data_IF_485117209065
#
_entry.id   IF_485117209065
#
_cell.length_a   1.000
_cell.length_b   1.000
_cell.length_c   1.000
_cell.angle_alpha   90.00
_cell.angle_beta   90.00
_cell.angle_gamma   90.00
#
_symmetry.space_group_name_H-M   'P 1'
#
loop_
_entity.id
_entity.type
_entity.pdbx_description
1 polymer ?
#
# COMPACT_ATOMS: atom_id res chain seq x y z
N UNK A 1 4.47 3.42 -18.39
CA UNK A 1 3.86 1.75 -17.35
C UNK A 1 4.30 3.02 -15.81
N UNK A 2 3.34 2.65 -14.88
CA UNK A 2 3.14 3.18 -13.36
C UNK A 2 3.74 1.64 -12.99
N UNK A 3 4.50 1.28 -11.91
CA UNK A 3 5.24 -0.01 -11.29
C UNK A 3 4.05 -0.25 -10.35
N UNK A 4 3.58 -1.68 -10.07
CA UNK A 4 2.76 -2.27 -8.92
C UNK A 4 3.46 -2.10 -7.97
N UNK A 5 2.80 -1.84 -6.58
CA UNK A 5 4.03 -2.68 -5.32
C UNK A 5 2.64 -3.87 -4.75
N UNK A 6 2.62 -4.81 -4.51
CA UNK A 6 1.85 -5.50 -4.07
C UNK A 6 2.26 -6.37 -2.40
N UNK A 7 1.55 -6.06 -1.30
CA UNK A 7 1.79 -6.69 -0.61
C UNK A 7 0.76 -7.64 0.02
N UNK A 8 1.16 -9.34 0.12
CA UNK A 8 0.18 -10.14 0.96
C UNK A 8 0.40 -10.89 2.13
N UNK A 9 -0.26 -11.06 2.50
CA UNK A 9 -0.46 -11.20 4.28
C UNK A 9 0.72 -10.30 4.95
N UNK A 10 1.30 -8.79 4.70
CA UNK A 10 2.29 -8.57 5.33
C UNK A 10 2.07 -8.14 7.06
N UNK A 11 3.17 -8.10 7.93
CA UNK A 11 3.16 -7.49 8.95
C UNK A 11 2.80 -5.81 9.24
N UNK A 12 3.59 -5.30 8.23
CA UNK A 12 3.03 -3.65 8.17
C UNK A 12 1.31 -3.31 8.51
N UNK A 13 0.30 -4.55 8.45
CA UNK A 13 -0.91 -4.36 9.03
C UNK A 13 -0.54 -3.91 10.48
N UNK A 14 0.47 -4.29 11.28
CA UNK A 14 0.71 -3.63 12.56
C UNK A 14 1.94 -2.79 12.75
N UNK A 15 2.05 -1.95 11.71
CA UNK A 15 3.28 -1.32 11.75
C UNK A 15 3.42 -0.11 13.13
N UNK A 16 2.06 0.10 13.15
CA UNK A 16 1.76 0.87 14.47
C UNK A 16 2.70 0.16 16.02
N UNK A 17 2.96 -0.87 15.76
CA UNK A 17 3.36 -1.94 16.89
C UNK A 17 4.86 -2.18 16.76
N UNK A 18 5.30 -2.42 15.37
CA UNK A 18 6.48 -2.50 15.15
C UNK A 18 7.17 -1.75 14.73
N UNK A 19 7.02 -0.46 13.85
CA UNK A 19 8.07 0.57 13.37
C UNK A 19 7.59 1.82 14.46
N UNK A 20 6.55 1.63 15.74
CA UNK A 20 6.73 2.98 16.42
C UNK A 20 5.67 2.33 17.57
N UNK A 21 5.40 3.09 18.23
CA UNK A 21 5.00 3.71 20.10
C UNK A 21 3.38 2.76 20.00
N UNK A 22 2.69 3.74 19.07
CA UNK A 22 1.18 4.27 18.72
C UNK A 22 1.47 5.14 17.30
N UNK A 23 -0.56 4.81 16.87
CA UNK A 23 -0.31 5.57 15.52
C UNK A 23 0.07 6.81 15.37
N UNK A 24 0.40 7.23 16.14
CA UNK A 24 0.46 9.39 16.31
C UNK A 24 2.15 9.49 16.03
N UNK A 25 3.16 8.22 16.73
CA UNK A 25 4.16 8.16 16.65
C UNK A 25 4.91 7.88 15.31
N UNK A 26 3.86 6.99 14.63
CA UNK A 26 3.73 6.59 13.78
C UNK A 26 3.70 7.51 12.39
N UNK A 27 2.98 8.17 12.63
CA UNK A 27 2.20 9.12 12.08
C UNK A 27 3.54 10.55 11.40
N UNK A 28 3.96 10.61 13.04
CA UNK A 28 5.23 11.92 13.17
C UNK A 28 6.55 11.06 12.60
N UNK A 29 6.41 10.00 12.80
CA UNK A 29 7.92 9.26 11.68
C UNK A 29 8.07 9.28 10.15
N UNK A 30 6.97 8.99 9.88
CA UNK A 30 6.38 9.32 8.58
C UNK A 30 6.29 10.51 8.12
N UNK A 31 5.98 11.64 8.94
CA UNK A 31 6.16 13.57 8.41
C UNK A 31 7.09 13.44 8.49
N UNK A 32 8.40 12.98 9.52
CA UNK A 32 9.88 12.89 9.49
C UNK A 32 10.52 12.22 8.63
N UNK A 33 9.53 11.68 7.96
CA UNK A 33 10.53 11.27 6.54
C UNK A 33 11.57 9.84 7.39
N UNK A 34 11.41 9.29 8.09
CA UNK A 34 12.08 8.48 8.80
C UNK A 34 11.72 7.06 8.42
N UNK A 35 10.40 6.86 7.59
CA UNK A 35 9.98 5.75 6.53
C UNK A 35 9.54 5.91 5.44
N UNK A 36 9.66 5.23 4.86
CA UNK A 36 8.84 5.40 3.41
C UNK A 36 7.30 5.23 3.01
N UNK A 37 6.29 6.66 2.48
CA UNK A 37 5.24 6.12 2.49
C UNK A 37 4.43 6.31 0.93
N UNK A 38 3.33 5.57 0.66
CA UNK A 38 3.26 5.69 -0.41
C UNK A 38 2.41 7.04 -0.69
N UNK A 39 2.70 6.82 -1.74
CA UNK A 39 2.34 8.73 -2.00
C UNK A 39 3.53 9.17 -1.53
N UNK A 40 4.06 10.26 -1.74
CA UNK A 40 4.50 11.46 -1.39
C UNK A 40 4.18 12.44 -0.60
N UNK A 41 4.12 12.53 0.78
CA UNK A 41 3.58 13.78 1.39
C UNK A 41 3.68 14.86 0.68
N UNK A 42 2.40 15.67 0.18
CA UNK A 42 2.51 17.09 -0.87
C UNK A 42 3.15 18.06 0.24
N UNK A 43 4.28 18.24 0.37
CA UNK A 43 5.30 19.71 1.06
C UNK A 43 3.98 21.21 0.81
N UNK A 44 3.71 21.59 1.86
CA UNK A 44 3.39 23.24 1.62
C UNK A 44 4.12 23.85 1.79
N UNK A 45 4.31 24.74 1.36
CA UNK A 45 5.81 25.56 1.49
C UNK A 45 5.16 26.62 2.79
N UNK A 46 5.59 26.36 3.95
CA UNK A 46 5.64 27.26 5.25
C UNK A 46 5.29 28.47 5.42
N UNK A 47 5.28 28.92 3.69
CA UNK A 47 4.79 30.72 3.98
C UNK A 47 4.18 31.08 3.34
N UNK A 48 3.06 30.23 2.51
CA UNK A 48 1.76 30.55 1.48
C UNK A 48 0.67 29.61 2.19
N UNK A 49 -0.41 30.14 2.22
CA UNK A 49 -1.62 29.80 2.58
C UNK A 49 -2.26 29.24 1.40
N UNK A 50 -1.28 29.32 -0.03
CA UNK A 50 -2.22 28.97 -1.40
C UNK A 50 -1.94 27.28 -1.09
N UNK A 51 -3.05 26.86 -1.70
CA UNK A 51 -3.38 25.33 -1.99
C UNK A 51 -3.14 24.89 -3.42
N UNK A 52 -2.61 25.59 -4.22
CA UNK A 52 -1.41 25.72 -5.79
C UNK A 52 0.15 24.75 -4.96
N UNK A 53 0.82 25.33 -4.11
CA UNK A 53 2.20 25.64 -3.19
C UNK A 53 2.31 24.04 -3.31
N UNK A 54 1.57 23.35 -3.79
CA UNK A 54 1.91 21.57 -3.12
C UNK A 54 2.90 21.03 -3.88
N UNK A 55 3.98 20.81 -3.65
CA UNK A 55 5.06 20.06 -4.76
C UNK A 55 5.60 18.82 -4.14
N UNK A 56 6.09 18.27 -5.34
CA UNK A 56 6.79 16.83 -4.58
C UNK A 56 8.15 16.92 -4.97
N UNK A 57 8.57 18.04 -5.13
CA UNK A 57 10.20 18.44 -4.95
C UNK A 57 10.80 19.38 -4.07
N UNK A 58 11.89 19.22 -3.62
CA UNK A 58 12.97 20.25 -3.36
C UNK A 58 13.15 21.22 -4.13
N UNK A 59 12.85 22.41 -3.49
CA UNK A 59 13.03 23.94 -4.31
C UNK A 59 13.88 23.94 -5.23
N UNK A 60 13.86 24.69 -5.95
CA UNK A 60 15.03 25.00 -7.77
C UNK A 60 16.02 24.47 -7.51
N UNK A 61 16.68 23.37 -7.76
CA UNK A 61 18.05 23.44 -8.13
C UNK A 61 18.84 23.78 -9.90
N UNK A 62 19.46 25.39 -9.95
CA UNK A 62 19.58 25.65 -10.56
C UNK A 62 20.57 24.48 -11.46
N UNK A 63 20.10 24.04 -12.83
CA UNK A 63 20.38 23.03 -13.69
C UNK A 63 21.46 23.44 -14.40
N UNK A 64 22.88 22.78 -14.09
CA UNK A 64 24.08 23.10 -14.88
C UNK A 64 23.68 23.18 -16.28
N UNK A 65 23.19 22.68 -16.68
CA UNK A 65 23.27 22.52 -18.43
C UNK A 65 22.08 23.37 -19.58
N UNK A 66 21.27 24.15 -18.61
CA UNK A 66 20.31 24.95 -18.94
C UNK A 66 19.51 25.85 -17.77
N UNK A 67 19.56 27.00 -17.86
CA UNK A 67 19.45 28.03 -16.79
C UNK A 67 18.25 27.89 -16.33
N UNK A 68 16.96 26.33 -16.33
CA UNK A 68 15.72 26.38 -15.92
C UNK A 68 15.68 25.73 -14.51
N UNK A 69 14.72 26.22 -13.23
CA UNK A 69 14.60 25.74 -12.00
C UNK A 69 14.22 24.19 -12.71
N UNK A 70 15.02 23.14 -11.60
CA UNK A 70 14.52 21.87 -11.81
C UNK A 70 14.58 21.32 -10.43
N UNK A 71 13.05 20.30 -10.52
CA UNK A 71 12.24 20.32 -9.62
C UNK A 71 12.79 18.47 -9.02
N UNK A 72 13.81 18.53 -8.02
CA UNK A 72 14.05 16.56 -7.96
C UNK A 72 13.39 16.19 -6.64
N UNK A 73 12.52 15.23 -6.82
CA UNK A 73 11.78 14.13 -5.92
C UNK A 73 12.49 14.17 -4.85
N UNK A 74 12.40 14.10 -3.54
CA UNK A 74 12.68 13.72 -2.15
C UNK A 74 13.06 12.26 -1.99
N UNK A 75 13.72 11.82 -1.23
CA UNK A 75 14.67 10.46 -0.89
C UNK A 75 13.26 9.86 -0.35
N UNK A 76 12.30 10.75 0.40
CA UNK A 76 11.16 9.14 0.75
C UNK A 76 10.44 9.08 -0.20
N UNK A 77 10.22 9.44 -1.34
CA UNK A 77 9.41 9.59 -2.91
C UNK A 77 9.45 8.41 -3.13
N UNK A 78 10.26 6.88 -3.18
CA UNK A 78 10.48 5.77 -3.36
C UNK A 78 9.72 5.05 -4.30
N UNK A 79 8.29 5.31 -3.53
CA UNK A 79 7.37 4.56 -3.91
C UNK A 79 5.86 5.60 -4.76
N UNK A 80 6.66 6.96 -4.85
CA UNK A 80 5.77 8.05 -5.95
C UNK A 80 4.92 7.50 -7.00
N UNK A 81 5.92 7.01 -7.84
CA UNK A 81 5.27 6.42 -9.39
C UNK A 81 5.09 5.37 -8.62
N UNK A 82 4.40 4.39 -7.57
CA UNK A 82 3.87 3.02 -7.52
C UNK A 82 2.63 2.83 -6.75
N UNK A 83 1.50 2.40 -7.83
CA UNK A 83 0.38 2.09 -6.83
C UNK A 83 0.30 0.88 -6.22
N UNK A 84 0.17 0.77 -4.66
CA UNK A 84 0.41 -0.07 -3.39
C UNK A 84 -1.06 -0.45 -3.30
N UNK A 85 -1.14 -1.98 -3.66
CA UNK A 85 -2.27 -3.01 -3.38
C UNK A 85 -2.37 -3.67 -2.18
N UNK A 86 -2.54 -3.96 -1.37
CA UNK A 86 -2.24 -5.06 -0.12
C UNK A 86 -3.58 -6.06 -0.13
N UNK A 87 -3.24 -7.19 -0.19
CA UNK A 87 -3.93 -8.26 -0.15
C UNK A 87 -3.88 -9.02 0.93
N UNK A 88 -5.16 -9.47 1.58
CA UNK A 88 -5.34 -9.86 3.08
C UNK A 88 -6.38 -10.90 3.15
N UNK A 89 -5.71 -11.95 4.24
CA UNK A 89 -7.28 -12.89 4.51
C UNK A 89 -7.60 -12.09 5.77
N UNK A 90 -8.85 -11.70 6.21
CA UNK A 90 -9.87 -11.04 7.78
C UNK A 90 -9.29 -12.02 8.16
N UNK A 91 -9.19 -11.91 9.68
CA UNK A 91 -8.71 -12.92 10.78
C UNK A 91 -10.26 -12.98 11.32
N UNK A 92 -10.94 -13.86 11.55
CA UNK A 92 -12.01 -13.94 12.29
C UNK A 92 -11.56 -15.37 13.53
N UNK A 93 -11.80 -14.90 14.92
CA UNK A 93 -11.82 -15.21 16.38
C UNK A 93 -10.07 -15.83 16.54
N UNK A 94 -9.13 -15.17 15.74
CA UNK A 94 -8.06 -15.24 15.66
C UNK A 94 -7.38 -16.51 14.81
N UNK A 95 -8.03 -17.29 15.04
CA UNK A 95 -7.45 -18.95 14.24
C UNK A 95 -8.06 -18.91 12.98
N UNK A 96 -8.98 -17.97 12.29
CA UNK A 96 -9.56 -17.86 10.84
C UNK A 96 -9.34 -16.61 9.97
N UNK A 97 -8.22 -17.78 8.99
CA UNK A 97 -7.46 -15.99 8.38
C UNK A 97 -6.38 -15.97 8.83
N UNK A 98 -5.64 -14.75 8.25
CA UNK A 98 -4.42 -13.95 8.26
C UNK A 98 -4.08 -13.73 9.49
N UNK A 99 -3.29 -13.89 10.54
CA UNK A 99 -2.99 -13.25 11.89
C UNK A 99 -1.87 -12.02 11.80
N UNK A 100 -1.08 -12.22 10.68
CA UNK A 100 0.43 -11.71 10.55
C UNK A 100 -0.17 -10.66 9.89
N UNK A 101 -1.14 -11.13 8.56
CA UNK A 101 -1.94 -9.81 7.59
C UNK A 101 -2.76 -8.94 8.01
N UNK A 102 -3.29 -8.48 7.11
CA UNK A 102 -4.50 -7.68 7.79
C UNK A 102 -4.40 -6.07 7.13
N UNK A 103 -6.01 -5.32 7.22
CA UNK A 103 -4.99 -3.65 6.49
C UNK A 103 -4.18 -2.83 6.98
N UNK A 104 -3.43 -2.66 6.32
CA UNK A 104 -2.05 -1.83 6.23
C UNK A 104 -3.44 -0.86 6.81
N UNK A 105 -2.40 0.45 7.62
CA UNK A 105 -2.86 1.73 8.19
C UNK A 105 -2.49 2.77 6.85
N UNK A 106 -3.56 3.86 6.98
CA UNK A 106 -3.64 4.91 6.46
C UNK A 106 -2.45 5.70 6.37
N UNK A 107 -1.51 5.39 8.01
CA UNK A 107 -0.25 6.39 8.07
C UNK A 107 0.64 6.46 6.95
N UNK A 108 0.68 4.84 6.36
CA UNK A 108 1.69 4.58 5.42
C UNK A 108 0.99 4.96 4.32
N UNK A 109 0.04 5.23 4.09
CA UNK A 109 -0.40 5.93 2.74
C UNK A 109 -1.74 6.06 2.50
N UNK A 110 -2.38 7.18 2.25
CA UNK A 110 -4.20 7.10 2.08
C UNK A 110 -4.54 6.28 0.98
N UNK A 111 -4.07 6.17 0.17
CA UNK A 111 -4.26 5.08 -1.42
C UNK A 111 -3.77 3.72 -1.16
N UNK A 112 -3.31 3.35 -0.35
CA UNK A 112 -3.34 2.07 -0.49
C UNK A 112 -4.27 1.14 -0.37
N UNK A 113 -4.44 0.67 -1.63
CA UNK A 113 -6.43 -0.49 -1.50
C UNK A 113 -5.74 -2.07 -1.02
N UNK A 114 -6.55 -1.73 0.18
CA UNK A 114 -6.28 -2.82 1.33
C UNK A 114 -7.70 -3.82 0.77
N UNK A 115 -7.53 -4.80 0.01
CA UNK A 115 -8.01 -5.76 -0.76
C UNK A 115 -8.51 -6.75 0.50
N UNK A 116 -9.40 -7.30 1.19
CA UNK A 116 -10.06 -8.35 1.57
C UNK A 116 -9.81 -9.68 0.74
N UNK A 117 -9.15 -10.90 0.77
CA UNK A 117 -9.67 -11.85 -0.02
C UNK A 117 -9.76 -12.84 0.53
N UNK A 118 -10.23 -13.95 0.08
CA UNK A 118 -10.83 -15.24 0.09
C UNK A 118 -10.37 -16.66 0.03
N UNK A 119 -10.20 -17.49 0.65
CA UNK A 119 -9.73 -19.08 0.57
C UNK A 119 -10.96 -20.49 1.14
N UNK A 120 -10.91 -21.49 0.88
CA UNK A 120 -11.75 -21.77 1.21
C UNK A 120 -10.63 -23.45 1.71
N UNK A 121 -8.90 -23.02 1.72
CA UNK A 121 -8.05 -23.99 2.26
C UNK A 121 -8.01 -23.99 3.69
N UNK A 122 -8.52 -25.04 4.33
CA UNK A 122 -8.46 -25.58 5.62
C UNK A 122 -9.38 -24.47 6.08
N UNK A 123 -10.42 -24.48 5.61
CA UNK A 123 -11.96 -24.21 5.69
C UNK A 123 -11.09 -22.35 6.35
N UNK A 124 -10.11 -21.56 6.03
CA UNK A 124 -9.82 -20.47 6.19
C UNK A 124 -8.98 -20.71 7.82
N UNK A 125 -8.43 -21.55 8.12
CA UNK A 125 -7.71 -21.73 9.23
C UNK A 125 -6.08 -21.36 9.15
N UNK A 126 -5.39 -20.86 9.57
CA UNK A 126 -4.17 -20.52 9.43
C UNK A 126 -3.99 -19.94 7.89
N UNK A 127 -4.19 -19.01 7.00
CA UNK A 127 -4.18 -19.29 5.96
C UNK A 127 -3.24 -17.88 5.43
N UNK A 128 -2.10 -17.68 6.10
CA UNK A 128 -0.84 -16.97 5.62
C UNK A 128 -0.12 -17.38 4.74
N UNK A 129 -0.22 -18.71 4.70
CA UNK A 129 0.87 -18.99 3.62
C UNK A 129 0.29 -19.30 2.16
N UNK A 130 -1.10 -19.20 1.82
CA UNK A 130 -2.38 -19.94 1.26
C UNK A 130 -2.58 -18.71 -0.02
N UNK A 131 -2.35 -17.70 0.24
CA UNK A 131 -2.17 -17.06 -1.26
C UNK A 131 -1.62 -17.01 -2.73
N UNK A 132 -1.22 -17.85 -2.74
CA UNK A 132 -0.49 -18.75 -3.96
C UNK A 132 -1.45 -19.93 -4.22
N UNK A 133 -2.38 -20.43 -3.29
CA UNK A 133 -3.31 -21.64 -3.20
C UNK A 133 -4.10 -21.33 -4.30
N UNK A 134 -4.55 -21.60 -5.33
CA UNK A 134 -5.80 -21.63 -6.18
C UNK A 134 -6.82 -22.61 -5.39
N UNK A 135 -7.73 -21.77 -4.66
CA UNK A 135 -8.96 -22.73 -4.00
C UNK A 135 -9.97 -22.68 -4.97
N UNK A 136 -11.11 -23.44 -5.19
CA UNK A 136 -12.59 -23.40 -5.98
C UNK A 136 -13.44 -22.49 -4.61
N UNK A 137 -12.98 -21.70 -4.48
CA UNK A 137 -13.36 -20.85 -3.16
C UNK A 137 -14.75 -19.80 -4.16
N UNK A 138 -15.50 -19.80 -3.84
CA UNK A 138 -16.81 -19.40 -4.52
C UNK A 138 -17.67 -18.19 -3.38
N UNK A 139 -17.52 -17.08 -3.23
CA UNK A 139 -18.35 -16.36 -3.17
C UNK A 139 -19.69 -16.31 -2.81
N UNK A 140 -20.12 -16.69 -1.50
CA UNK A 140 -21.35 -16.34 -1.07
C UNK A 140 -22.40 -15.32 -1.70
N UNK A 141 -23.29 -15.41 -1.78
CA UNK A 141 -24.54 -13.97 -2.19
C UNK A 141 -24.01 -12.34 -1.71
N UNK A 142 -23.38 -12.92 -0.54
CA UNK A 142 -23.32 -11.24 0.45
C UNK A 142 -21.98 -11.46 0.88
N UNK A 143 -20.83 -11.87 -0.28
CA UNK A 143 -19.46 -12.11 0.16
C UNK A 143 -18.66 -11.43 -1.05
N UNK A 144 -18.52 -9.89 -0.69
CA UNK A 144 -17.73 -9.21 -1.90
C UNK A 144 -16.38 -9.49 -2.05
N UNK A 145 -15.19 -10.53 -1.45
CA UNK A 145 -13.93 -10.74 -1.51
C UNK A 145 -14.16 -11.78 -2.71
N UNK A 146 -12.41 -11.35 -3.27
CA UNK A 146 -12.46 -12.47 -4.38
C UNK A 146 -10.99 -13.46 -3.45
N UNK A 147 -10.86 -14.37 -4.56
CA UNK A 147 -10.09 -15.50 -4.53
C UNK A 147 -9.05 -14.82 -4.52
N UNK A 148 -7.94 -15.66 -3.62
CA UNK A 148 -6.87 -14.72 -3.48
C UNK A 148 -5.40 -15.13 -4.83
N UNK A 149 -5.59 -15.84 -5.99
CA UNK A 149 -4.88 -15.88 -7.21
C UNK A 149 -5.58 -15.15 -8.26
N UNK A 150 -6.94 -15.79 -7.76
CA UNK A 150 -7.87 -13.90 -9.21
C UNK A 150 -7.71 -12.62 -8.83
N UNK A 151 -7.34 -12.12 -7.39
CA UNK A 151 -7.46 -10.74 -6.89
C UNK A 151 -5.53 -10.71 -7.01
N UNK A 152 -4.39 -11.39 -7.18
CA UNK A 152 -3.37 -11.72 -7.45
C UNK A 152 -2.91 -11.18 -9.36
N UNK A 153 -4.04 -12.06 -10.17
CA UNK A 153 -4.04 -11.64 -11.89
C UNK A 153 -4.04 -10.47 -11.90
N UNK A 154 -5.45 -9.68 -11.10
CA UNK A 154 -6.47 -8.88 -11.36
C UNK A 154 -5.37 -7.05 -11.29
N UNK A 155 -4.77 -7.74 -9.79
CA UNK A 155 -3.68 -6.74 -9.54
C UNK A 155 -2.31 -6.54 -10.06
N UNK A 156 -1.86 -7.82 -10.92
CA UNK A 156 -0.64 -7.72 -11.64
C UNK A 156 -1.45 -7.28 -13.22
N UNK A 157 -2.34 -7.30 -13.65
CA UNK A 157 -2.66 -6.83 -15.04
C UNK A 157 -2.58 -8.03 -15.76
N UNK A 158 -2.62 -9.14 -15.36
CA UNK A 158 -2.10 -10.35 -15.99
C UNK A 158 -3.28 -11.17 -17.25
N UNK A 159 -5.06 -10.44 -17.14
CA UNK A 159 -5.98 -10.88 -17.85
C UNK A 159 -5.31 -10.51 -18.72
N UNK A 160 -4.68 -11.77 -19.81
CA UNK A 160 -3.98 -11.56 -21.17
C UNK A 160 -5.29 -10.89 -22.34
N UNK A 161 -4.88 -10.04 -22.81
CA UNK A 161 -5.75 -9.08 -23.88
C UNK A 161 -5.86 -10.36 -25.16
N UNK A 162 -6.48 -11.64 -25.01
CA UNK A 162 -7.27 -12.13 -26.01
C UNK A 162 -8.47 -11.45 -26.75
N UNK A 163 -7.75 -10.46 -27.86
CA UNK A 163 -8.75 -9.86 -28.17
C UNK A 163 -7.82 -9.56 -29.51
#
# INVERSE_FOLDING_TARGET
RVTDFITLGSPLAHASVLLADDDESLAKKVALREYPSCLPALEQKIRTTDADNRHFSYGPQASRTNNKEVKIPHHAALFAMTRWKNLYFPCKYILWGDLIGGPIPKTLGKEILNQPVGTEVRNGFLTHRFYWSSSDWKPGSDDERQEAVSALRDALDLVDEHS
#
